data_IF_184049059293
#
_entry.id   IF_184049059293
#
_cell.length_a   1.000
_cell.length_b   1.000
_cell.length_c   1.000
_cell.angle_alpha   90.00
_cell.angle_beta   90.00
_cell.angle_gamma   90.00
#
_symmetry.space_group_name_H-M   'P 1'
#
loop_
_entity.id
_entity.type
_entity.pdbx_description
1 polymer ?
#
# COMPACT_ATOMS: atom_id res chain seq x y z
N UNK A 1 -30.69 -3.53 -0.67
CA UNK A 1 -29.42 -3.50 -1.97
C UNK A 1 -28.35 -4.11 -1.39
N UNK A 2 -28.12 -4.17 -1.72
CA UNK A 2 -26.10 -4.49 -1.33
C UNK A 2 -25.28 -4.18 -2.46
N UNK A 3 -24.71 -2.89 -2.05
CA UNK A 3 -23.83 -2.15 -3.11
C UNK A 3 -22.49 -2.29 -2.29
N UNK A 4 -21.33 -2.95 -3.65
CA UNK A 4 -20.33 -2.83 -3.81
C UNK A 4 -19.58 -1.64 -3.89
N UNK A 5 -19.46 -0.70 -2.95
CA UNK A 5 -18.35 0.07 -3.26
C UNK A 5 -16.88 -0.68 -3.02
N UNK A 6 -16.49 -0.14 -4.75
CA UNK A 6 -15.12 -0.07 -4.75
C UNK A 6 -14.27 0.94 -4.85
N UNK A 7 -14.38 1.64 -3.69
CA UNK A 7 -13.20 2.63 -3.82
C UNK A 7 -11.50 2.10 -3.68
N UNK A 8 -11.46 2.86 -4.92
CA UNK A 8 -9.94 2.36 -5.47
C UNK A 8 -8.82 3.84 -4.62
N UNK A 9 -9.09 3.96 -3.63
CA UNK A 9 -8.74 5.49 -2.49
C UNK A 9 -6.95 5.17 -3.04
N UNK A 10 -6.34 6.29 -3.59
CA UNK A 10 -4.94 5.99 -4.17
C UNK A 10 -3.39 5.24 -2.83
N UNK A 11 -3.00 4.66 -3.33
CA UNK A 11 -1.93 3.50 -3.43
C UNK A 11 -0.48 4.61 -2.98
N UNK A 12 -0.36 4.60 -1.88
CA UNK A 12 1.17 5.20 -1.56
C UNK A 12 1.95 4.11 -2.25
N UNK A 13 2.54 4.46 -3.10
CA UNK A 13 3.26 4.19 -4.23
C UNK A 13 4.76 4.09 -3.25
N UNK A 14 5.20 3.07 -2.34
CA UNK A 14 6.88 3.06 -2.03
C UNK A 14 7.36 2.44 -2.62
N UNK A 15 8.15 3.87 -3.95
CA UNK A 15 9.86 2.76 -3.96
C UNK A 15 10.34 2.62 -2.50
N UNK A 16 11.13 2.04 -2.43
CA UNK A 16 12.05 1.95 -1.32
C UNK A 16 13.16 2.83 -2.27
N UNK A 17 12.38 4.29 -1.87
CA UNK A 17 13.85 5.50 -1.93
C UNK A 17 13.86 6.35 -1.02
N UNK A 18 14.93 6.27 -0.46
CA UNK A 18 14.97 7.22 0.73
C UNK A 18 14.71 8.41 0.28
N UNK A 19 13.48 8.55 0.79
CA UNK A 19 13.39 10.48 0.65
C UNK A 19 12.72 10.91 2.26
N UNK A 20 13.23 11.84 2.47
CA UNK A 20 12.42 12.17 3.91
C UNK A 20 11.81 13.01 4.10
N UNK A 21 10.41 12.47 4.23
CA UNK A 21 9.33 13.54 4.60
C UNK A 21 8.99 14.74 6.16
N UNK A 22 8.76 15.96 5.54
CA UNK A 22 8.58 16.66 6.02
C UNK A 22 7.16 16.83 6.32
N UNK A 23 6.86 16.34 7.54
CA UNK A 23 5.31 16.93 7.87
C UNK A 23 5.00 18.47 8.68
N UNK A 24 4.23 18.88 7.86
CA UNK A 24 3.54 20.23 8.68
C UNK A 24 1.94 20.03 8.26
N UNK A 25 2.01 19.83 10.00
CA UNK A 25 0.11 20.17 10.37
C UNK A 25 0.09 21.28 10.60
N UNK A 26 -1.34 21.51 10.12
CA UNK A 26 -2.09 23.17 10.73
C UNK A 26 -3.57 22.60 10.57
N UNK A 27 -4.04 23.22 11.80
CA UNK A 27 -5.27 22.94 12.25
C UNK A 27 -6.27 24.25 12.35
N UNK A 28 -7.22 23.91 12.28
CA UNK A 28 -9.39 24.47 12.76
C UNK A 28 -9.19 26.01 11.95
N UNK A 29 -10.76 25.64 11.23
CA UNK A 29 -11.62 26.79 12.07
C UNK A 29 -13.23 26.27 11.28
N UNK A 30 -13.95 26.31 12.77
CA UNK A 30 -14.80 26.56 12.49
C UNK A 30 -15.89 27.53 11.59
N UNK A 31 -16.98 27.33 11.41
CA UNK A 31 -18.21 28.56 11.31
C UNK A 31 -19.40 27.62 11.55
N UNK A 32 -20.43 28.55 12.65
CA UNK A 32 -21.93 28.16 12.88
C UNK A 32 -22.97 28.38 11.76
N UNK A 33 -23.46 27.96 11.78
CA UNK A 33 -25.00 28.07 11.04
C UNK A 33 -26.25 27.86 11.94
N UNK A 34 -27.11 28.63 11.93
CA UNK A 34 -28.69 28.55 12.80
C UNK A 34 -29.63 27.61 12.09
N UNK A 35 -30.45 27.20 13.66
CA UNK A 35 -31.50 25.95 13.60
C UNK A 35 -32.95 27.12 12.94
N UNK A 36 -33.60 26.54 12.00
CA UNK A 36 -35.18 26.79 11.94
C UNK A 36 -35.76 25.44 12.01
N UNK A 37 -37.08 25.76 13.33
CA UNK A 37 -37.55 25.14 13.69
C UNK A 37 -38.63 25.11 13.18
N UNK A 38 -39.48 23.71 11.89
CA UNK A 38 -40.42 23.87 11.48
C UNK A 38 -41.45 22.64 12.41
N UNK A 39 -42.37 22.70 13.13
CA UNK A 39 -43.13 21.92 13.72
C UNK A 39 -44.31 21.07 12.93
N UNK A 40 -43.81 19.73 12.39
CA UNK A 40 -44.29 18.85 11.79
C UNK A 40 -45.20 17.44 12.42
N UNK A 41 -46.18 17.26 12.92
CA UNK A 41 -46.79 16.41 13.67
C UNK A 41 -46.64 15.02 12.66
N UNK A 42 -46.24 14.13 12.89
CA UNK A 42 -45.71 12.42 12.25
C UNK A 42 -45.32 11.42 13.44
N UNK A 43 -46.92 10.73 12.98
CA UNK A 43 -46.91 9.67 13.93
C UNK A 43 -45.11 8.64 14.08
N UNK A 44 -44.89 8.59 15.06
CA UNK A 44 -43.55 7.86 15.93
C UNK A 44 -42.78 7.28 14.61
N UNK A 45 -41.56 7.41 13.76
CA UNK A 45 -40.91 6.24 12.65
C UNK A 45 -40.53 5.22 13.53
N UNK A 46 -41.03 4.52 13.22
CA UNK A 46 -40.08 3.16 13.51
C UNK A 46 -38.86 3.54 13.94
N UNK A 47 -38.03 3.29 15.07
CA UNK A 47 -37.01 4.13 15.26
C UNK A 47 -35.56 2.61 15.18
N UNK A 48 -34.81 3.26 14.12
CA UNK A 48 -33.62 2.85 12.97
C UNK A 48 -33.11 2.26 14.19
N UNK A 49 -32.93 1.06 14.24
CA UNK A 49 -31.40 1.00 15.54
C UNK A 49 -30.65 0.20 14.67
N UNK A 50 -28.99 0.65 14.83
CA UNK A 50 -27.55 0.53 13.86
C UNK A 50 -27.22 -0.53 14.42
N UNK A 51 -27.50 -1.70 15.12
CA UNK A 51 -26.65 -3.06 15.83
C UNK A 51 -25.54 -3.60 15.08
N UNK A 52 -24.67 -2.68 15.91
CA UNK A 52 -23.03 -3.72 14.90
C UNK A 52 -23.07 -4.83 15.06
N UNK A 53 -23.04 -5.48 14.23
CA UNK A 53 -21.91 -6.87 14.41
C UNK A 53 -20.92 -6.93 14.08
N UNK A 54 -20.03 -8.67 14.22
CA UNK A 54 -18.77 -8.68 13.61
C UNK A 54 -18.69 -8.64 12.45
N UNK A 55 -17.83 -8.05 11.52
CA UNK A 55 -17.09 -8.35 10.13
C UNK A 55 -17.08 -9.80 9.68
N UNK A 56 -16.59 -10.45 8.84
CA UNK A 56 -16.27 -11.16 8.01
C UNK A 56 -15.12 -10.39 7.59
N UNK A 57 -13.61 -11.37 8.09
CA UNK A 57 -12.48 -11.22 7.57
C UNK A 57 -11.91 -12.24 6.11
N UNK A 58 -11.33 -11.98 5.11
CA UNK A 58 -10.25 -12.41 4.34
C UNK A 58 -9.35 -11.34 3.88
N UNK A 59 -7.93 -12.59 4.30
CA UNK A 59 -7.02 -11.64 4.02
C UNK A 59 -5.80 -12.67 2.63
N UNK A 60 -6.10 -12.05 1.28
CA UNK A 60 -4.98 -12.79 0.53
C UNK A 60 -3.86 -12.24 0.42
N UNK A 61 -3.22 -12.83 -0.20
CA UNK A 61 -1.57 -12.34 -0.82
C UNK A 61 -2.02 -12.27 -2.72
N UNK A 62 -1.16 -11.25 -2.99
CA UNK A 62 -1.04 -11.16 -4.68
C UNK A 62 0.52 -10.83 -4.89
N UNK A 63 1.20 -11.90 -5.45
CA UNK A 63 2.27 -11.17 -5.93
C UNK A 63 2.08 -11.06 -7.50
N UNK A 64 2.28 -10.15 -8.14
CA UNK A 64 2.71 -10.30 -9.71
C UNK A 64 3.87 -10.68 -10.50
N UNK A 65 3.79 -11.23 -11.59
CA UNK A 65 4.98 -11.69 -12.45
C UNK A 65 6.30 -10.34 -12.09
N UNK A 66 7.19 -10.86 -12.28
CA UNK A 66 8.72 -9.09 -11.97
C UNK A 66 8.47 -8.89 -13.82
N UNK A 67 8.18 -7.38 -13.63
CA UNK A 67 8.15 -6.58 -14.47
C UNK A 67 9.53 -6.57 -14.95
N UNK A 68 10.35 -6.53 -16.24
CA UNK A 68 11.20 -5.83 -16.77
C UNK A 68 11.61 -4.82 -17.83
N UNK A 69 12.40 -3.74 -17.09
CA UNK A 69 12.43 -2.49 -17.70
C UNK A 69 13.76 -2.02 -17.94
N UNK A 70 14.09 -1.11 -19.01
CA UNK A 70 15.14 -1.12 -19.87
C UNK A 70 14.95 0.44 -20.31
N UNK A 71 14.25 0.91 -19.97
CA UNK A 71 14.06 2.65 -20.68
C UNK A 71 15.25 3.96 -20.03
N UNK A 72 15.51 3.42 -19.06
CA UNK A 72 16.24 4.48 -18.38
C UNK A 72 18.26 4.29 -17.94
N UNK A 73 18.98 4.60 -18.62
CA UNK A 73 20.69 4.91 -18.74
C UNK A 73 20.70 4.84 -16.92
N UNK A 74 21.96 4.27 -16.73
CA UNK A 74 23.19 3.82 -15.95
C UNK A 74 22.73 5.02 -14.77
N UNK A 75 23.11 6.53 -15.83
CA UNK A 75 23.01 7.88 -15.42
C UNK A 75 21.65 8.27 -14.49
N UNK A 76 20.30 7.82 -15.11
CA UNK A 76 19.57 8.36 -14.85
C UNK A 76 18.36 7.59 -13.84
N UNK A 77 19.56 5.79 -13.59
CA UNK A 77 19.04 5.40 -12.25
C UNK A 77 19.80 5.35 -11.17
N UNK A 78 21.14 5.98 -11.75
CA UNK A 78 22.07 6.17 -10.13
C UNK A 78 21.25 7.47 -9.49
N UNK A 79 20.70 8.62 -10.73
CA UNK A 79 19.79 10.10 -9.65
C UNK A 79 18.22 9.24 -8.90
N UNK A 80 17.43 8.32 -9.73
CA UNK A 80 16.47 7.54 -9.05
C UNK A 80 17.01 6.88 -7.72
N UNK A 81 18.05 6.08 -7.48
CA UNK A 81 18.67 5.93 -6.29
C UNK A 81 19.53 6.60 -5.03
N UNK A 82 18.98 8.15 -5.43
CA UNK A 82 19.60 8.97 -4.45
C UNK A 82 20.52 9.79 -4.74
N UNK A 83 21.23 9.86 -6.54
CA UNK A 83 22.53 10.70 -6.83
C UNK A 83 23.60 11.14 -5.72
N UNK A 84 23.86 11.03 -4.75
CA UNK A 84 24.97 10.69 -4.11
C UNK A 84 25.63 9.94 -4.03
N UNK A 85 25.49 8.32 -4.42
CA UNK A 85 26.54 7.23 -4.51
C UNK A 85 27.40 6.78 -6.01
N UNK A 86 27.66 6.02 -5.86
CA UNK A 86 28.05 5.21 -7.00
C UNK A 86 27.18 4.68 -8.30
N UNK A 87 27.87 5.22 -9.58
CA UNK A 87 26.68 4.71 -10.44
C UNK A 87 26.32 3.27 -10.34
N UNK A 88 24.97 3.50 -10.75
CA UNK A 88 23.78 1.71 -10.53
C UNK A 88 23.79 1.12 -11.88
N UNK A 89 24.09 0.02 -12.51
CA UNK A 89 23.91 -0.78 -13.32
C UNK A 89 21.78 -1.13 -13.52
N UNK A 90 21.74 -1.09 -12.20
CA UNK A 90 20.32 -1.57 -12.20
C UNK A 90 19.59 -1.41 -10.96
N UNK A 91 17.86 -1.77 -10.99
CA UNK A 91 17.48 -1.55 -9.59
C UNK A 91 16.31 -2.48 -9.58
N UNK A 92 16.20 -3.75 -8.34
CA UNK A 92 15.21 -4.65 -8.26
C UNK A 92 14.74 -4.26 -6.94
N UNK A 93 13.22 -4.31 -7.03
CA UNK A 93 12.40 -3.50 -6.36
C UNK A 93 10.75 -3.76 -6.70
N UNK A 94 10.27 -3.11 -6.26
CA UNK A 94 8.61 -2.55 -7.35
C UNK A 94 8.08 -2.29 -5.45
N UNK A 95 6.53 -1.89 -5.89
CA UNK A 95 5.00 -1.74 -5.34
C UNK A 95 5.24 -2.25 -4.38
N UNK A 96 4.85 -2.27 -3.08
CA UNK A 96 4.05 -3.44 -2.04
C UNK A 96 3.24 -2.94 -0.93
N UNK A 97 2.20 -3.18 -0.87
CA UNK A 97 1.19 -2.75 0.40
C UNK A 97 0.13 -3.39 0.43
N UNK A 98 -0.89 -3.05 0.91
CA UNK A 98 -2.21 -2.82 1.17
C UNK A 98 -3.44 -2.56 0.67
N UNK A 99 -4.30 -3.65 -0.03
CA UNK A 99 -5.81 -3.21 -0.54
C UNK A 99 -6.63 -3.73 0.41
N UNK A 100 -8.06 -2.84 0.43
CA UNK A 100 -9.22 -3.28 1.25
C UNK A 100 -9.99 -3.19 0.19
N UNK A 101 -10.97 -4.13 0.27
CA UNK A 101 -12.69 -4.10 -0.08
C UNK A 101 -13.46 -4.65 0.81
N UNK A 102 -14.78 -3.56 1.11
CA UNK A 102 -15.44 -3.65 2.19
C UNK A 102 -17.08 -3.77 1.52
N UNK A 103 -17.29 -5.23 1.67
CA UNK A 103 -19.03 -5.33 1.90
C UNK A 103 -19.92 -4.70 3.02
N UNK A 104 -20.29 -3.51 2.49
CA UNK A 104 -21.63 -3.25 3.49
C UNK A 104 -22.94 -3.81 3.28
N UNK A 105 -23.89 -3.77 4.38
CA UNK A 105 -24.90 -3.77 4.52
C UNK A 105 -25.72 -2.03 5.19
N UNK A 106 -26.36 -1.79 4.26
CA UNK A 106 -27.17 -0.53 4.52
C UNK A 106 -29.12 -0.84 4.65
N UNK A 107 -28.80 -0.29 5.69
CA UNK A 107 -30.78 -0.73 6.22
C UNK A 107 -31.27 1.19 6.72
N UNK A 108 -32.44 1.28 5.68
CA UNK A 108 -33.02 2.42 5.72
C UNK A 108 -34.56 2.33 6.16
N UNK A 109 -34.76 3.54 6.79
CA UNK A 109 -36.57 4.32 7.50
C UNK A 109 -35.85 5.69 7.70
N UNK A 110 -37.37 6.39 6.78
CA UNK A 110 -37.65 7.55 7.33
C UNK A 110 -36.90 8.85 6.94
N UNK A 111 -35.91 8.49 6.25
CA UNK A 111 -34.47 9.62 5.29
C UNK A 111 -33.59 8.90 5.69
N UNK A 112 -33.05 8.46 6.70
CA UNK A 112 -32.10 7.98 7.60
C UNK A 112 -31.40 6.92 7.30
N UNK A 113 -30.11 5.96 7.19
CA UNK A 113 -29.33 4.79 6.78
C UNK A 113 -28.71 4.57 7.77
N UNK A 114 -28.67 3.26 8.05
CA UNK A 114 -27.16 2.66 9.37
C UNK A 114 -26.45 1.58 7.90
N UNK A 115 -25.03 2.67 8.20
CA UNK A 115 -24.30 1.45 7.50
C UNK A 115 -23.44 0.89 8.39
N UNK A 116 -23.43 -0.62 7.44
CA UNK A 116 -22.51 -1.84 8.51
C UNK A 116 -21.62 -2.56 7.58
N UNK A 117 -20.31 -2.91 7.94
CA UNK A 117 -19.43 -3.41 7.28
C UNK A 117 -19.66 -5.06 7.46
N UNK A 118 -19.98 -5.52 6.61
CA UNK A 118 -20.48 -7.36 6.82
C UNK A 118 -19.01 -7.92 6.69
N UNK A 119 -18.32 -7.67 5.60
CA UNK A 119 -16.87 -8.46 4.93
C UNK A 119 -16.09 -7.17 4.89
N UNK A 120 -14.51 -8.09 5.35
CA UNK A 120 -13.47 -6.74 5.28
C UNK A 120 -12.73 -8.13 4.36
N UNK A 121 -12.56 -7.59 2.80
CA UNK A 121 -10.89 -8.49 2.17
C UNK A 121 -10.12 -7.15 2.49
N UNK A 122 -8.46 -8.20 2.69
CA UNK A 122 -7.77 -7.33 2.90
C UNK A 122 -6.63 -8.17 1.87
N UNK A 123 -6.13 -7.64 1.16
CA UNK A 123 -5.04 -8.18 -0.20
C UNK A 123 -3.55 -7.34 -0.04
N UNK A 124 -2.51 -8.32 0.71
CA UNK A 124 -1.50 -7.94 0.65
C UNK A 124 -0.79 -7.83 -0.77
N UNK A 125 -0.21 -7.13 -1.27
CA UNK A 125 0.11 -7.32 -2.86
C UNK A 125 1.59 -6.91 -2.80
N UNK A 126 2.39 -7.19 -3.45
CA UNK A 126 3.77 -6.78 -4.45
C UNK A 126 3.72 -7.01 -5.66
N UNK A 127 3.95 -6.00 -6.48
CA UNK A 127 4.47 -6.21 -7.49
C UNK A 127 5.99 -5.79 -8.13
N UNK A 128 6.45 -6.94 -7.88
CA UNK A 128 7.76 -6.46 -8.46
C UNK A 128 8.27 -6.01 -9.91
N UNK A 129 9.57 -5.42 -9.96
CA UNK A 129 9.90 -4.80 -10.81
C UNK A 129 11.54 -4.64 -10.86
N UNK A 130 12.35 -5.18 -11.68
CA UNK A 130 13.83 -5.45 -12.67
C UNK A 130 13.88 -4.12 -13.73
N UNK A 131 14.35 -2.80 -13.41
CA UNK A 131 15.19 -1.97 -14.38
C UNK A 131 16.57 -2.18 -14.42
N UNK A 132 16.79 -2.43 -15.64
CA UNK A 132 18.41 -2.62 -15.64
C UNK A 132 18.61 -0.91 -17.10
N UNK A 133 20.03 -0.88 -16.65
CA UNK A 133 20.19 0.57 -17.72
C UNK A 133 20.47 0.65 -19.22
N UNK A 134 19.86 0.86 -19.49
CA UNK A 134 19.25 0.78 -21.08
C UNK A 134 20.68 0.48 -22.12
N UNK A 135 21.87 1.02 -21.40
CA UNK A 135 23.40 1.43 -22.15
C UNK A 135 24.31 -0.41 -21.86
N UNK A 136 23.57 -1.31 -21.01
CA UNK A 136 24.08 -2.41 -20.63
C UNK A 136 23.35 -3.67 -21.68
N UNK A 137 24.12 -3.52 -22.81
CA UNK A 137 23.13 -4.67 -24.00
C UNK A 137 23.01 -5.78 -23.30
N UNK A 138 21.55 -6.34 -23.89
CA UNK A 138 21.27 -7.91 -23.62
C UNK A 138 22.41 -8.84 -23.76
N UNK A 139 22.68 -10.08 -23.14
CA UNK A 139 23.42 -11.20 -23.24
C UNK A 139 24.87 -10.65 -23.15
N UNK A 140 25.32 -9.46 -22.31
CA UNK A 140 26.45 -9.37 -22.17
C UNK A 140 26.77 -9.52 -21.09
N UNK A 141 28.07 -9.36 -20.29
CA UNK A 141 28.68 -9.63 -18.87
C UNK A 141 27.94 -9.13 -17.95
N UNK A 142 27.82 -7.56 -18.01
CA UNK A 142 27.51 -6.65 -17.35
C UNK A 142 25.92 -6.55 -17.47
N UNK A 143 25.35 -6.82 -18.29
CA UNK A 143 23.68 -7.06 -18.03
C UNK A 143 23.48 -8.33 -17.33
N UNK A 144 24.09 -9.39 -17.39
CA UNK A 144 23.70 -10.47 -16.76
C UNK A 144 23.88 -10.46 -15.29
N UNK A 145 25.01 -9.97 -14.68
CA UNK A 145 25.70 -9.89 -13.79
C UNK A 145 24.70 -8.89 -13.01
N UNK A 146 24.33 -7.72 -13.40
CA UNK A 146 23.46 -6.56 -12.74
C UNK A 146 22.07 -7.46 -12.88
N UNK A 147 21.69 -8.41 -13.74
CA UNK A 147 20.15 -9.06 -13.86
C UNK A 147 20.06 -9.90 -12.74
N UNK A 148 21.52 -10.87 -12.44
CA UNK A 148 21.65 -11.46 -11.33
C UNK A 148 21.31 -10.72 -9.80
N UNK A 149 22.28 -9.81 -9.66
CA UNK A 149 22.20 -8.99 -8.58
C UNK A 149 20.88 -8.43 -8.13
N UNK A 150 19.73 -8.11 -9.11
CA UNK A 150 18.62 -7.78 -9.44
C UNK A 150 17.72 -8.53 -9.24
N UNK A 151 17.61 -9.60 -9.45
CA UNK A 151 17.20 -10.89 -9.05
C UNK A 151 17.05 -11.47 -8.08
N UNK A 152 18.66 -11.38 -7.27
CA UNK A 152 18.59 -11.24 -5.63
C UNK A 152 17.30 -10.46 -4.46
N UNK A 153 17.16 -8.92 -5.00
CA UNK A 153 15.77 -7.97 -4.12
C UNK A 153 14.73 -8.75 -4.66
N UNK A 154 14.80 -9.53 -5.51
CA UNK A 154 13.00 -9.75 -6.00
C UNK A 154 12.68 -10.95 -5.22
N UNK A 155 14.11 -11.70 -4.64
CA UNK A 155 13.59 -13.09 -4.09
C UNK A 155 13.45 -12.48 -2.58
N UNK A 156 14.52 -11.43 -1.96
CA UNK A 156 14.09 -10.71 -0.88
C UNK A 156 12.96 -10.42 -0.69
N UNK A 157 12.48 -9.89 -1.65
CA UNK A 157 10.63 -9.02 -1.58
C UNK A 157 9.99 -10.53 -1.06
N UNK A 158 9.75 -11.21 -2.69
CA UNK A 158 9.31 -12.43 -2.15
C UNK A 158 9.03 -12.97 -1.01
N UNK A 159 10.29 -13.41 -0.42
CA UNK A 159 10.54 -14.12 0.95
C UNK A 159 9.53 -13.43 1.91
N UNK A 160 9.70 -11.83 1.56
CA UNK A 160 9.46 -10.93 2.75
C UNK A 160 7.71 -11.03 2.58
N UNK A 161 7.35 -10.91 1.52
CA UNK A 161 5.88 -11.02 1.42
C UNK A 161 5.08 -12.42 1.90
N UNK A 162 6.13 -13.58 1.50
CA UNK A 162 5.18 -14.87 1.93
C UNK A 162 5.61 -14.98 3.86
N UNK A 163 6.59 -14.46 4.04
CA UNK A 163 6.61 -14.37 5.52
C UNK A 163 5.79 -13.54 6.25
N UNK A 164 5.39 -12.47 6.08
CA UNK A 164 4.54 -11.49 6.56
C UNK A 164 2.78 -11.68 6.27
N UNK A 165 2.41 -12.36 5.04
CA UNK A 165 1.40 -12.32 4.48
C UNK A 165 0.52 -13.18 5.73
N UNK A 166 1.05 -14.15 6.77
CA UNK A 166 0.18 -15.03 7.95
C UNK A 166 0.11 -13.95 9.12
N UNK A 167 1.17 -13.28 8.96
CA UNK A 167 1.05 -12.24 10.54
C UNK A 167 -0.04 -11.44 9.89
N UNK A 168 -0.52 -10.46 8.63
CA UNK A 168 -1.08 -9.69 8.70
C UNK A 168 -2.74 -10.02 9.06
N UNK A 169 -2.70 -11.74 8.75
CA UNK A 169 -3.84 -11.98 9.09
C UNK A 169 -4.73 -12.08 10.51
N UNK A 170 -2.82 -12.34 11.62
CA UNK A 170 -3.39 -12.51 12.96
C UNK A 170 -3.01 -10.92 13.54
N UNK A 171 -2.62 -10.14 12.92
CA UNK A 171 -2.98 -8.58 13.28
C UNK A 171 -4.14 -8.14 13.04
N UNK A 172 -4.94 -8.52 11.36
CA UNK A 172 -6.35 -7.82 11.85
C UNK A 172 -6.74 -8.18 12.76
N UNK A 173 -6.92 -9.84 13.15
CA UNK A 173 -7.97 -9.79 13.80
C UNK A 173 -8.01 -9.82 15.23
N UNK A 174 -7.02 -8.95 15.30
CA UNK A 174 -7.07 -8.17 17.01
C UNK A 174 -7.71 -7.13 16.79
N UNK A 175 -7.57 -6.70 16.00
CA UNK A 175 -8.71 -5.05 15.53
C UNK A 175 -9.85 -5.30 14.77
N UNK A 176 -10.22 -6.30 14.22
CA UNK A 176 -12.06 -6.41 13.73
C UNK A 176 -12.64 -6.36 14.67
N UNK A 177 -12.32 -6.39 15.95
CA UNK A 177 -13.43 -6.33 16.99
C UNK A 177 -13.40 -4.80 17.90
N UNK A 178 -11.91 -4.18 17.85
CA UNK A 178 -11.90 -2.84 18.07
C UNK A 178 -12.54 -1.44 17.72
N UNK A 179 -12.78 -1.98 16.20
CA UNK A 179 -13.05 -0.76 15.41
C UNK A 179 -14.91 -1.01 15.30
N UNK A 180 -15.23 -0.21 15.47
CA UNK A 180 -16.67 -0.08 15.27
C UNK A 180 -17.19 -0.43 13.76
N UNK A 181 -17.93 -1.68 13.69
CA UNK A 181 -18.35 -2.12 11.77
C UNK A 181 -19.22 -0.82 11.42
N UNK A 182 -19.83 -0.41 12.22
CA UNK A 182 -21.30 0.19 11.92
C UNK A 182 -21.49 2.28 12.37
N UNK A 183 -22.17 2.66 11.15
CA UNK A 183 -22.15 4.37 11.72
C UNK A 183 -23.67 4.38 11.35
N UNK A 184 -24.43 5.09 11.93
CA UNK A 184 -25.86 5.48 11.83
C UNK A 184 -26.35 5.84 13.39
N UNK A 185 -27.79 5.88 13.16
CA UNK A 185 -28.78 6.35 12.10
C UNK A 185 -28.00 7.60 11.02
N UNK A 186 -27.71 7.80 9.88
CA UNK A 186 -27.15 8.94 9.29
C UNK A 186 -28.31 9.63 8.44
N UNK A 187 -28.22 10.70 7.78
CA UNK A 187 -29.07 10.61 6.78
C UNK A 187 -28.52 9.88 5.30
N UNK A 188 -29.75 9.42 4.20
CA UNK A 188 -29.29 8.92 3.22
C UNK A 188 -27.95 9.68 2.23
N UNK A 189 -27.96 10.43 2.02
CA UNK A 189 -27.02 11.53 1.92
C UNK A 189 -25.25 10.77 2.08
N UNK A 190 -25.51 10.71 3.48
CA UNK A 190 -23.66 10.57 3.71
C UNK A 190 -23.63 8.93 3.90
N UNK A 191 -24.22 7.54 3.20
CA UNK A 191 -23.70 6.57 3.43
C UNK A 191 -22.43 6.42 2.86
N UNK A 192 -22.12 7.43 1.67
CA UNK A 192 -20.40 6.91 1.28
C UNK A 192 -19.44 7.40 1.74
N UNK A 193 -19.94 8.51 2.53
CA UNK A 193 -19.35 8.82 3.73
C UNK A 193 -18.70 8.04 4.70
N UNK A 194 -19.89 7.83 4.91
CA UNK A 194 -20.01 6.62 6.59
C UNK A 194 -19.06 5.42 6.12
N UNK A 195 -19.23 4.83 4.55
CA UNK A 195 -18.88 3.56 4.46
C UNK A 195 -17.28 4.42 3.91
N UNK A 196 -16.50 5.01 3.75
CA UNK A 196 -15.24 5.76 3.45
C UNK A 196 -14.70 5.93 5.03
N UNK A 197 -15.29 6.02 5.80
CA UNK A 197 -14.70 6.18 7.06
C UNK A 197 -14.83 5.08 7.88
N UNK A 198 -15.89 4.13 7.77
CA UNK A 198 -15.54 2.80 8.26
C UNK A 198 -13.83 1.67 7.95
N UNK A 199 -14.09 2.01 6.47
CA UNK A 199 -12.78 1.52 5.44
C UNK A 199 -11.40 2.20 5.94
N UNK A 200 -11.30 3.69 6.47
CA UNK A 200 -10.27 4.70 6.48
C UNK A 200 -9.74 3.80 8.12
N UNK A 201 -10.59 3.54 8.84
CA UNK A 201 -10.00 3.43 10.53
C UNK A 201 -9.27 1.68 10.12
N UNK A 202 -9.43 0.88 9.16
CA UNK A 202 -8.70 -0.62 8.76
C UNK A 202 -7.41 -0.27 8.35
N UNK A 203 -7.82 0.79 7.08
CA UNK A 203 -6.75 1.15 6.27
C UNK A 203 -5.33 2.14 7.19
N UNK A 204 -5.74 2.75 8.41
CA UNK A 204 -4.95 3.36 9.19
C UNK A 204 -4.21 2.37 9.92
N UNK A 205 -5.14 0.99 10.34
CA UNK A 205 -4.26 0.24 11.18
C UNK A 205 -2.96 -0.57 10.12
N UNK A 206 -3.72 -0.66 9.12
CA UNK A 206 -2.64 -1.04 8.04
C UNK A 206 -1.73 -0.57 7.76
N UNK A 207 -1.47 0.79 7.51
CA UNK A 207 -0.69 1.71 7.52
C UNK A 207 0.19 1.66 8.99
N UNK A 208 -0.45 1.23 10.23
CA UNK A 208 0.85 1.40 10.85
C UNK A 208 1.34 0.00 10.99
N UNK A 209 0.90 -0.99 10.59
CA UNK A 209 1.47 -2.13 10.72
C UNK A 209 2.66 -2.57 9.56
N UNK A 210 1.98 -1.70 8.18
CA UNK A 210 2.88 -1.41 7.33
C UNK A 210 4.71 -0.54 7.67
N UNK A 211 4.09 0.43 8.36
CA UNK A 211 5.35 1.33 8.73
C UNK A 211 6.01 0.66 9.84
N UNK A 212 5.61 -0.59 10.45
CA UNK A 212 6.45 -1.66 11.62
C UNK A 212 7.52 -2.42 10.50
N UNK A 213 6.74 -3.06 9.30
CA UNK A 213 7.66 -4.42 8.69
C UNK A 213 8.27 -3.81 7.40
N UNK A 214 7.97 -2.75 6.95
CA UNK A 214 8.88 -1.98 5.74
C UNK A 214 10.49 -1.64 5.78
N UNK A 215 10.94 -1.40 7.28
CA UNK A 215 12.24 -1.05 7.85
C UNK A 215 12.78 -2.39 7.78
N UNK A 216 12.20 -3.56 7.60
CA UNK A 216 12.42 -4.72 7.72
C UNK A 216 13.14 -5.02 6.71
N UNK A 217 11.74 -5.14 5.66
CA UNK A 217 12.25 -5.35 4.14
C UNK A 217 13.79 -4.21 3.67
N UNK A 218 13.79 -2.90 3.82
CA UNK A 218 14.73 -2.15 3.86
C UNK A 218 16.07 -2.92 4.05
N UNK A 219 15.97 -3.04 5.27
CA UNK A 219 17.17 -3.73 6.13
C UNK A 219 17.59 -4.94 5.56
N UNK A 220 16.90 -6.00 4.65
CA UNK A 220 17.37 -7.07 4.07
C UNK A 220 17.87 -6.58 2.91
N UNK A 221 17.07 -5.79 1.95
CA UNK A 221 17.41 -5.31 0.86
C UNK A 221 18.97 -4.56 0.86
N UNK A 222 18.87 -3.67 1.69
CA UNK A 222 20.74 -3.30 2.11
C UNK A 222 21.76 -4.22 2.31
N UNK A 223 21.03 -4.66 3.12
CA UNK A 223 22.30 -5.92 3.47
C UNK A 223 22.84 -7.18 1.98
N UNK A 224 21.72 -6.87 1.01
CA UNK A 224 22.11 -7.79 0.05
C UNK A 224 23.29 -6.45 -1.33
N UNK A 225 22.70 -5.15 -0.82
CA UNK A 225 23.63 -4.31 -1.36
C UNK A 225 25.05 -4.00 -0.59
N UNK A 226 25.40 -4.83 -0.64
CA UNK A 226 26.82 -4.70 0.59
C UNK A 226 27.87 -4.19 -0.59
N UNK A 227 29.31 -3.52 -0.14
CA UNK A 227 30.46 -3.26 -1.32
C UNK A 227 31.06 -4.42 -1.25
N UNK A 228 31.28 -5.65 -0.74
CA UNK A 228 31.55 -6.78 -1.16
C UNK A 228 30.95 -7.69 -2.18
N UNK A 229 29.60 -7.54 -2.11
CA UNK A 229 28.51 -7.98 -3.25
C UNK A 229 29.14 -6.90 -4.24
N UNK A 230 28.84 -5.16 -4.66
CA UNK A 230 29.12 -4.76 -5.65
C UNK A 230 30.75 -5.26 -6.04
N UNK A 231 31.63 -4.82 -5.80
CA UNK A 231 32.95 -6.09 -5.53
C UNK A 231 32.89 -6.55 -6.71
N UNK A 232 32.19 -8.26 -5.49
CA UNK A 232 31.96 -9.09 -6.69
C UNK A 232 31.17 -9.45 -8.20
N UNK A 233 30.20 -8.48 -8.30
CA UNK A 233 29.60 -8.35 -8.90
C UNK A 233 30.08 -7.23 -10.49
N UNK A 234 31.20 -6.63 -9.90
CA UNK A 234 32.06 -5.70 -10.81
C UNK A 234 33.37 -6.37 -11.60
N UNK A 235 33.75 -7.49 -10.43
CA UNK A 235 35.07 -8.07 -10.83
C UNK A 235 34.35 -9.40 -12.16
N UNK A 236 33.23 -9.13 -12.43
CA UNK A 236 32.71 -10.24 -13.43
C UNK A 236 33.50 -9.93 -14.77
N UNK A 237 33.41 -8.59 -15.13
CA UNK A 237 33.38 -8.79 -16.60
C UNK A 237 34.32 -7.19 -16.74
N UNK A 238 35.04 -7.69 -17.47
CA UNK A 238 36.04 -6.62 -18.02
C UNK A 238 35.74 -5.19 -18.28
N UNK A 239 34.71 -4.75 -18.80
CA UNK A 239 34.05 -3.45 -19.54
C UNK A 239 33.43 -2.88 -18.62
N UNK A 240 33.26 -2.95 -17.18
CA UNK A 240 32.18 -2.82 -16.02
C UNK A 240 32.32 -1.12 -16.10
N UNK A 241 33.12 -0.55 -15.83
CA UNK A 241 33.46 1.10 -15.97
C UNK A 241 33.01 1.73 -17.02
N UNK A 242 33.48 1.10 -18.01
CA UNK A 242 33.21 1.92 -19.17
C UNK A 242 31.44 2.08 -19.21
N UNK A 243 31.15 0.62 -19.08
CA UNK A 243 29.42 0.74 -18.97
C UNK A 243 28.66 1.99 -18.38
N UNK A 244 29.36 1.81 -16.84
CA UNK A 244 28.67 2.97 -15.74
C UNK A 244 28.95 4.16 -16.08
N UNK A 245 30.01 4.57 -16.90
CA UNK A 245 30.11 6.23 -17.44
C UNK A 245 29.24 6.26 -18.05
N UNK A 246 28.36 6.08 -19.41
CA UNK A 246 27.52 5.91 -20.33
C UNK A 246 26.18 5.71 -19.82
#
# INVERSE_FOLDING_TARGET
MTGRARNKINILILYAFLSILVYAAQASAHSSSKSHNHKSSQSAPEQLSCKASKPSLSVKTATTRTKYIRTKSSKDLTQLHGGGGSSVGGLGGGEIGFKTEGKFEITEAGGKACVKLKQLEVTFYAKPEIHIASNFNRSTCEHNAVMAHEKGHIRILRKFVREFSPKVKVFLSKYVYKIDPAIGPIPKSQVNEAQKKIQEQYMSKLEAYQNKIMPILGKRQKAHDSPQEYARVASKCSKWDKKLAQ
#
